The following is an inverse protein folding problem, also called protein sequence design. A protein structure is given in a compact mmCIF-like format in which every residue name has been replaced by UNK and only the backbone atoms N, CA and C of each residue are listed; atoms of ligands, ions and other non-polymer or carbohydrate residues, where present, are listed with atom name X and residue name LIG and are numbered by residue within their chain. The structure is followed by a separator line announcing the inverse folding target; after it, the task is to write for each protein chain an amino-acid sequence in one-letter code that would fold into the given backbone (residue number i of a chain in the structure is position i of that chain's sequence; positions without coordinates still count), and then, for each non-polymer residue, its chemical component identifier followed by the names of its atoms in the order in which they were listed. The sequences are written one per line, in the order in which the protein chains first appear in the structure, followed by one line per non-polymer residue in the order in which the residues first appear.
data_IF_496084201281
#
_entry.id   IF_496084201281
#
_cell.length_a   1.000
_cell.length_b   1.000
_cell.length_c   1.000
_cell.angle_alpha   90.00
_cell.angle_beta   90.00
_cell.angle_gamma   90.00
#
_symmetry.space_group_name_H-M   'P 1'
#
loop_
_entity.id
_entity.type
_entity.pdbx_description
1 polymer ?
#
# COMPACT_ATOMS: atom_id res chain seq x y z
N UNK A 1 6.99 -2.08 -9.57
CA UNK A 1 5.81 -1.10 -9.11
C UNK A 1 5.36 -1.46 -8.41
N UNK A 2 5.30 -0.52 -7.13
CA UNK A 2 3.99 -0.91 -5.77
C UNK A 2 3.16 -0.19 -5.68
N UNK A 3 2.07 -0.92 -5.69
CA UNK A 3 0.51 -0.72 -5.89
C UNK A 3 -0.04 -0.62 -4.05
N UNK A 4 -0.75 0.24 -4.24
CA UNK A 4 -1.32 0.24 -2.49
C UNK A 4 -2.66 -0.02 -2.35
N UNK A 5 -2.51 -1.13 -3.16
CA UNK A 5 -4.15 -2.29 -3.28
C UNK A 5 -3.06 -3.80 -2.79
N UNK A 6 -4.02 -4.11 -1.16
CA UNK A 6 -3.96 -4.79 -0.01
C UNK A 6 -4.74 -6.10 -0.01
N UNK A 7 -4.15 -7.34 0.18
CA UNK A 7 -5.31 -8.32 0.62
C UNK A 7 -4.57 -8.85 2.21
N UNK A 8 -6.12 -9.16 3.00
CA UNK A 8 -5.83 -8.96 4.06
C UNK A 8 -5.87 -10.31 4.55
N UNK A 9 -5.23 -10.62 5.76
CA UNK A 9 -4.60 -11.98 6.13
C UNK A 9 -5.03 -11.92 7.47
N UNK A 10 -6.31 -12.06 7.83
CA UNK A 10 -7.48 -11.74 8.81
C UNK A 10 -6.79 -12.60 10.25
N UNK A 11 -5.72 -13.44 9.79
CA UNK A 11 -5.42 -14.22 11.11
C UNK A 11 -4.28 -13.52 11.59
N UNK A 12 -3.95 -12.57 10.62
CA UNK A 12 -2.41 -12.14 10.72
C UNK A 12 -2.61 -10.75 11.38
N UNK A 13 -3.61 -10.01 11.48
CA UNK A 13 -3.82 -8.89 11.49
C UNK A 13 -3.11 -8.01 10.51
N UNK A 14 -2.60 -8.48 9.43
CA UNK A 14 -1.50 -7.91 8.57
C UNK A 14 -2.29 -8.05 7.16
N UNK A 15 -1.62 -7.02 6.72
CA UNK A 15 -2.26 -6.21 5.54
C UNK A 15 -0.63 -6.61 4.43
N UNK A 16 -1.00 -7.33 3.22
CA UNK A 16 0.02 -7.61 2.27
C UNK A 16 -0.19 -7.12 0.87
N UNK A 17 0.80 -7.16 0.32
CA UNK A 17 0.57 -6.15 -1.43
C UNK A 17 -0.13 -7.44 -1.82
N UNK A 18 -1.30 -7.13 -2.68
CA UNK A 18 -2.28 -7.94 -3.49
C UNK A 18 -1.50 -8.14 -4.92
N UNK A 19 -1.48 -9.30 -5.61
CA UNK A 19 -0.32 -10.00 -6.59
C UNK A 19 -1.56 -11.35 -7.23
N UNK A 20 -1.58 -11.39 -8.56
CA UNK A 20 -1.03 -10.75 -9.48
C UNK A 20 -1.65 -9.41 -9.85
N UNK A 21 -1.13 -7.97 -10.31
CA UNK A 21 -1.13 -6.77 -10.85
C UNK A 21 -1.62 -7.08 -12.30
N UNK A 22 -2.77 -7.25 -12.45
CA UNK A 22 -3.56 -7.02 -13.96
C UNK A 22 -4.75 -6.99 -13.88
N UNK A 23 -5.18 -6.37 -15.14
CA UNK A 23 -6.89 -6.21 -15.55
C UNK A 23 -7.13 -5.58 -14.37
N UNK A 24 -8.48 -5.44 -14.03
CA UNK A 24 -9.86 -5.28 -13.07
C UNK A 24 -9.73 -6.47 -12.07
N UNK A 25 -8.95 -6.51 -10.63
CA UNK A 25 -9.81 -7.52 -9.47
C UNK A 25 -10.01 -6.79 -8.36
N UNK A 26 -10.58 -7.66 -7.75
CA UNK A 26 -11.16 -7.38 -6.10
C UNK A 26 -10.21 -7.74 -5.70
N UNK A 27 -9.89 -7.17 -4.42
CA UNK A 27 -9.01 -6.95 -3.57
C UNK A 27 -10.12 -6.27 -1.86
N UNK A 28 -9.17 -6.39 -1.01
CA UNK A 28 -9.40 -5.94 0.61
C UNK A 28 -9.30 -4.50 0.98
N UNK A 29 -8.51 -4.20 0.42
CA UNK A 29 -8.39 -2.59 0.39
C UNK A 29 -7.61 -2.08 -0.68
N UNK A 30 -7.59 -0.78 -0.07
CA UNK A 30 -7.09 0.16 -1.82
C UNK A 30 -6.25 1.31 -0.31
N UNK A 31 -5.36 2.28 -1.35
CA UNK A 31 -5.52 3.63 -0.57
C UNK A 31 -6.42 4.31 -1.73
N UNK A 32 -6.83 5.26 -0.84
CA UNK A 32 -7.71 6.63 -1.07
C UNK A 32 -7.53 7.45 -2.10
N UNK A 33 -6.55 8.02 -2.17
CA UNK A 33 -5.41 9.03 -2.86
C UNK A 33 -6.60 8.89 -4.09
N UNK A 34 -6.69 7.94 -5.07
CA UNK A 34 -7.71 8.39 -6.72
C UNK A 34 -8.64 6.82 -6.67
N UNK A 35 -9.76 7.25 -6.45
CA UNK A 35 -10.55 5.90 -6.45
C UNK A 35 -12.16 6.55 -6.87
N UNK A 36 -13.01 5.63 -7.18
CA UNK A 36 -14.33 6.27 -7.30
C UNK A 36 -15.45 5.28 -6.24
N UNK A 37 -16.06 6.00 -6.01
CA UNK A 37 -16.94 5.22 -4.81
C UNK A 37 -18.78 5.60 -5.14
N UNK A 38 -18.90 4.67 -4.92
CA UNK A 38 -20.86 4.67 -5.29
C UNK A 38 -21.44 5.29 -3.91
N UNK A 39 -22.26 6.27 -4.20
CA UNK A 39 -23.18 7.03 -3.28
C UNK A 39 -23.52 6.36 -2.42
N UNK A 40 -24.23 5.38 -2.40
CA UNK A 40 -24.93 3.71 -1.74
C UNK A 40 -23.98 3.70 -0.98
N UNK A 41 -22.61 3.62 -1.05
CA UNK A 41 -21.62 3.12 -0.12
C UNK A 41 -21.41 3.83 1.17
N UNK A 42 -21.08 5.15 0.54
CA UNK A 42 -21.35 6.37 1.52
C UNK A 42 -22.76 6.52 2.40
N UNK A 43 -23.69 6.45 1.48
CA UNK A 43 -24.76 6.70 2.72
C UNK A 43 -25.25 5.56 3.47
N UNK A 44 -24.45 4.36 3.68
CA UNK A 44 -24.86 2.97 4.17
C UNK A 44 -24.71 3.05 5.60
N UNK A 45 -25.63 2.38 6.41
CA UNK A 45 -25.89 2.74 8.22
C UNK A 45 -24.11 2.49 8.66
N UNK A 46 -23.55 1.20 8.39
CA UNK A 46 -22.06 1.40 8.66
C UNK A 46 -20.94 2.26 8.68
N UNK A 47 -21.02 2.54 7.41
CA UNK A 47 -19.80 3.72 6.36
C UNK A 47 -20.38 4.78 6.84
N UNK A 48 -21.34 5.59 6.76
CA UNK A 48 -21.82 7.17 6.35
C UNK A 48 -21.30 7.61 7.17
N UNK A 49 -21.20 7.40 8.92
CA UNK A 49 -20.45 7.95 9.98
C UNK A 49 -18.99 8.06 10.62
N UNK A 50 -17.88 8.99 10.21
CA UNK A 50 -16.83 8.89 9.68
C UNK A 50 -16.10 7.80 9.32
N UNK A 51 -16.65 7.71 7.79
CA UNK A 51 -16.02 6.93 7.24
C UNK A 51 -14.22 6.50 6.93
N UNK A 52 -13.60 7.40 7.21
CA UNK A 52 -12.37 7.68 7.25
C UNK A 52 -11.55 7.56 8.27
N UNK A 53 -11.99 7.40 9.38
CA UNK A 53 -11.63 7.71 10.78
C UNK A 53 -10.31 6.22 10.83
N UNK A 54 -9.63 6.65 11.59
CA UNK A 54 -8.05 5.99 11.63
C UNK A 54 -8.83 5.52 13.01
N UNK A 55 -8.16 4.05 13.12
CA UNK A 55 -8.44 3.05 14.29
C UNK A 55 -7.38 3.20 14.93
N UNK A 56 -6.76 3.16 16.00
CA UNK A 56 -5.96 3.12 16.90
C UNK A 56 -6.03 2.06 18.10
N UNK A 57 -4.58 1.57 18.65
CA UNK A 57 -4.58 0.70 19.59
C UNK A 57 -5.25 1.31 21.24
N UNK A 58 -4.98 0.46 22.24
CA UNK A 58 -5.18 1.32 23.80
C UNK A 58 -4.13 1.54 24.07
N UNK A 59 -3.06 1.50 23.64
CA UNK A 59 -1.71 1.98 23.89
C UNK A 59 -1.48 3.32 23.12
N UNK A 60 -2.16 4.11 21.91
CA UNK A 60 -2.29 5.03 21.47
C UNK A 60 -1.21 4.91 20.22
N UNK A 61 -0.85 3.73 20.19
CA UNK A 61 -0.60 3.40 18.56
C UNK A 61 -1.89 3.43 17.54
N UNK A 62 -1.72 3.61 15.86
CA UNK A 62 -1.87 3.44 15.01
C UNK A 62 -1.87 1.83 14.96
N UNK A 63 -3.74 1.83 14.95
CA UNK A 63 -3.78 0.00 14.45
C UNK A 63 -3.95 -0.33 12.83
N UNK A 64 -5.05 0.87 12.07
CA UNK A 64 -5.11 1.40 10.84
C UNK A 64 -5.40 2.68 10.31
N UNK A 65 -4.83 3.40 9.63
CA UNK A 65 -4.73 4.33 8.90
C UNK A 65 -6.30 4.63 8.38
N UNK A 66 -6.39 5.76 7.94
CA UNK A 66 -7.81 6.25 7.59
C UNK A 66 -8.22 5.47 6.27
N UNK A 67 -7.39 5.01 5.08
CA UNK A 67 -7.59 4.54 3.91
C UNK A 67 -7.97 2.84 4.44
N UNK A 68 -7.25 2.66 5.22
CA UNK A 68 -7.50 0.93 5.55
C UNK A 68 -8.64 0.86 6.69
N UNK A 69 -9.10 1.69 7.22
CA UNK A 69 -10.28 1.86 8.27
C UNK A 69 -11.30 1.98 7.38
N UNK A 70 -11.47 3.19 6.48
CA UNK A 70 -12.41 3.07 5.33
C UNK A 70 -13.38 1.75 4.71
N UNK A 71 -11.71 1.30 4.07
CA UNK A 71 -12.12 -0.36 3.23
C UNK A 71 -12.61 -1.28 4.22
N UNK A 72 -12.16 -1.07 5.32
CA UNK A 72 -12.59 -2.26 6.30
C UNK A 72 -14.14 -2.45 6.95
N UNK A 73 -14.46 -0.76 6.64
CA UNK A 73 -16.00 -1.07 7.18
C UNK A 73 -16.79 -1.13 6.02
N UNK A 74 -16.33 -0.44 4.20
CA UNK A 74 -17.19 -0.98 3.68
C UNK A 74 -17.39 -2.45 3.28
N UNK A 75 -16.18 -3.24 3.51
CA UNK A 75 -16.38 -4.57 3.82
C UNK A 75 -17.37 -4.84 4.54
N UNK A 76 -17.44 -4.53 5.74
CA UNK A 76 -18.28 -5.06 7.18
C UNK A 76 -19.72 -4.75 6.56
N UNK A 77 -19.80 -3.75 5.67
CA UNK A 77 -20.88 -3.65 5.18
C UNK A 77 -21.53 -4.27 4.15
N UNK A 78 -20.80 -5.32 3.35
CA UNK A 78 -21.19 -6.77 2.24
C UNK A 78 -20.72 -5.54 1.09
N UNK A 79 -19.74 -4.26 1.09
CA UNK A 79 -19.32 -4.01 -0.64
C UNK A 79 -18.24 -4.56 -0.67
N UNK A 80 -18.07 -4.57 -1.87
CA UNK A 80 -15.99 -5.17 -2.94
C UNK A 80 -15.38 -3.78 -2.94
N UNK A 81 -14.58 -4.42 -2.76
CA UNK A 81 -13.56 -3.04 -3.22
C UNK A 81 -12.41 -4.04 -4.66
N UNK A 82 -12.54 -2.86 -5.80
CA UNK A 82 -11.89 -3.25 -6.89
C UNK A 82 -10.73 -2.59 -6.94
N UNK A 83 -9.66 -3.10 -7.87
CA UNK A 83 -8.79 -2.00 -8.15
C UNK A 83 -8.20 -2.42 -9.94
N UNK A 84 -8.09 -1.87 -10.75
CA UNK A 84 -7.86 -1.94 -12.16
C UNK A 84 -5.93 -1.46 -12.22
N UNK A 85 -5.15 -2.54 -12.65
CA UNK A 85 -3.68 -2.19 -12.76
C UNK A 85 -3.22 -1.54 -14.16
N UNK A 86 -4.35 -2.04 -15.12
CA UNK A 86 -4.24 -0.94 -16.49
C UNK A 86 -4.30 0.93 -16.44
N UNK A 87 -4.80 1.46 -15.47
CA UNK A 87 -4.87 2.20 -14.85
C UNK A 87 -4.24 3.59 -13.62
N UNK A 88 -2.68 3.86 -13.97
CA UNK A 88 -2.03 4.86 -13.71
C UNK A 88 -2.32 6.31 -13.52
N UNK A 89 -2.58 6.47 -12.05
CA UNK A 89 -2.81 7.75 -11.72
C UNK A 89 -1.50 8.42 -11.21
N UNK A 90 -0.89 9.64 -11.76
CA UNK A 90 -0.12 10.12 -11.01
C UNK A 90 -0.29 10.75 -10.13
N UNK A 91 0.30 10.45 -9.25
CA UNK A 91 1.04 10.97 -7.52
C UNK A 91 2.22 11.74 -7.35
N UNK A 92 1.83 13.21 -7.30
CA UNK A 92 3.07 14.10 -6.86
C UNK A 92 2.95 14.42 -5.84
N UNK A 93 3.90 14.04 -4.97
CA UNK A 93 4.39 14.75 -3.55
C UNK A 93 5.49 14.94 -3.37
N UNK A 94 5.67 16.69 -2.54
CA UNK A 94 6.34 17.29 -2.09
C UNK A 94 7.35 16.65 -1.30
N UNK A 95 8.32 16.54 -1.11
CA UNK A 95 9.68 15.96 -0.38
C UNK A 95 10.79 16.85 -0.36
N UNK A 96 11.47 17.05 0.96
CA UNK A 96 13.19 18.00 1.15
C UNK A 96 14.19 17.02 -0.10
N UNK A 97 14.40 17.93 -0.38
CA UNK A 97 15.36 18.08 -1.58
C UNK A 97 16.56 17.27 -1.01
N UNK A 98 16.87 17.41 0.10
CA UNK A 98 18.25 17.13 0.52
C UNK A 98 18.04 15.49 0.85
N UNK A 99 16.85 15.18 1.38
CA UNK A 99 16.34 13.55 1.81
C UNK A 99 16.28 12.90 0.74
N UNK A 100 15.87 13.46 -0.60
CA UNK A 100 15.98 12.87 -1.78
C UNK A 100 17.52 12.61 -2.18
N UNK A 101 18.51 13.47 -1.73
CA UNK A 101 19.62 13.05 -1.97
C UNK A 101 20.32 12.32 -1.13
N UNK A 102 20.14 12.52 -0.07
CA UNK A 102 20.49 11.29 0.96
C UNK A 102 20.06 9.79 0.78
N UNK A 103 18.73 9.93 0.56
CA UNK A 103 18.59 8.69 -0.12
C UNK A 103 19.02 8.13 -1.35
N UNK A 104 19.71 8.84 -2.30
CA UNK A 104 20.18 8.32 -3.40
C UNK A 104 21.68 8.15 -3.60
N UNK A 105 22.33 8.69 -2.28
CA UNK A 105 24.25 8.51 -1.91
C UNK A 105 24.06 7.57 -1.35
N UNK A 106 22.87 7.08 -0.38
CA UNK A 106 23.19 5.85 0.34
C UNK A 106 23.07 4.28 -0.72
N UNK A 107 21.75 4.64 -1.63
CA UNK A 107 21.53 3.93 -2.35
C UNK A 107 22.64 3.27 -3.73
N UNK A 108 23.39 4.00 -3.82
CA UNK A 108 24.15 3.87 -4.68
C UNK A 108 25.91 3.64 -3.94
N UNK A 109 25.86 3.59 -2.76
CA UNK A 109 27.05 3.25 -2.18
C UNK A 109 26.82 1.95 -1.53
N UNK A 110 25.79 1.49 -1.16
CA UNK A 110 24.91 0.09 -1.36
C UNK A 110 25.59 -0.56 -2.99
N UNK A 111 24.77 -0.43 -3.53
CA UNK A 111 24.64 -0.73 -5.11
C UNK A 111 26.58 -1.31 -4.95
N UNK A 112 27.32 -0.39 -4.59
CA UNK A 112 28.99 -0.26 -5.29
C UNK A 112 29.43 -1.38 -4.22
N UNK A 113 28.62 -1.66 -2.80
CA UNK A 113 29.28 -2.47 -2.25
C UNK A 113 29.19 -3.91 -2.83
N UNK A 114 27.86 -3.92 -2.99
CA UNK A 114 26.73 -4.95 -3.86
C UNK A 114 28.39 -5.37 -5.04
N UNK A 115 28.25 -4.77 -5.88
CA UNK A 115 28.98 -4.97 -7.34
C UNK A 115 30.28 -5.59 -6.77
N UNK A 116 31.06 -4.80 -5.74
CA UNK A 116 32.51 -5.40 -5.75
C UNK A 116 32.19 -6.36 -4.35
N UNK A 117 31.40 -6.87 -4.05
CA UNK A 117 31.15 -8.56 -3.16
C UNK A 117 31.23 -9.34 -4.66
N UNK A 118 30.25 -9.36 -5.30
CA UNK A 118 29.77 -10.01 -6.65
C UNK A 118 31.13 -9.98 -7.48
N UNK A 119 31.90 -9.17 -7.60
CA UNK A 119 33.28 -9.12 -8.39
C UNK A 119 34.55 -10.17 -7.72
N UNK A 120 33.73 -10.49 -6.64
CA UNK A 120 34.79 -10.92 -5.40
C UNK A 120 34.46 -12.92 -5.66
N UNK A 121 33.75 -12.95 -5.87
CA UNK A 121 33.17 -14.65 -5.75
C UNK A 121 34.22 -15.31 -6.98
N UNK A 122 35.31 -16.00 -6.40
CA UNK A 122 35.60 -16.72 -7.51
C UNK A 122 34.88 -17.88 -8.38
N UNK A 123 35.14 -17.39 -9.55
CA UNK A 123 34.64 -18.98 -10.20
C UNK A 123 35.41 -19.94 -10.30
N UNK A 124 34.28 -20.94 -9.59
CA UNK A 124 35.09 -22.32 -9.31
C UNK A 124 35.69 -22.99 -10.83
N UNK A 125 36.91 -23.20 -10.61
CA UNK A 125 37.64 -23.76 -11.55
C UNK A 125 37.16 -25.72 -12.01
N UNK A 126 36.87 -25.63 -12.61
CA UNK A 126 36.45 -27.07 -12.80
C UNK A 126 37.34 -28.00 -12.50
#
# INVERSE_FOLDING_TARGET
MDWNVYDCAEEEDKYDQHFPHEGLQECDAIGTGAFLVARRVLEHPIVRYQPFQRKYRDDGTVKLGSDMAFCQKVKEAGFKIHAHFGYICLHYKQCELTAIMEAFAKFYKIQNEIIKQEAQVPVAAD
#
